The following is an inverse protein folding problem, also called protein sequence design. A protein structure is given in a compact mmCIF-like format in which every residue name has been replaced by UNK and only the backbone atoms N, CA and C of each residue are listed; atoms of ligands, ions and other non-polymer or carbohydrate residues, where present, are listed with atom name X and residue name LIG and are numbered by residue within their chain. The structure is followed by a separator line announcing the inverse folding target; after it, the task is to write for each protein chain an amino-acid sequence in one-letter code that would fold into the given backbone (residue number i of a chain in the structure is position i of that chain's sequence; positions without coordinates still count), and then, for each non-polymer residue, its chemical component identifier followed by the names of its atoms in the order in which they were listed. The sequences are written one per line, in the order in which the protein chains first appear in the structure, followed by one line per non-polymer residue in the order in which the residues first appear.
data_IF_328109270698
#
_entry.id   IF_328109270698
#
_cell.length_a   1.000
_cell.length_b   1.000
_cell.length_c   1.000
_cell.angle_alpha   90.00
_cell.angle_beta   90.00
_cell.angle_gamma   90.00
#
_symmetry.space_group_name_H-M   'P 1'
#
loop_
_entity.id
_entity.type
_entity.pdbx_description
1 polymer ?
#
# COMPACT_ATOMS: atom_id res chain seq x y z
N UNK A 1 -22.23 9.05 -14.97
CA UNK A 1 -21.46 10.05 -14.48
C UNK A 1 -20.05 9.66 -13.66
N UNK A 2 -18.79 9.83 -14.60
CA UNK A 2 -18.12 9.24 -13.49
C UNK A 2 -17.81 10.55 -13.04
N UNK A 3 -17.72 10.30 -11.37
CA UNK A 3 -16.95 11.23 -10.34
C UNK A 3 -15.89 10.87 -10.89
N UNK A 4 -14.64 12.03 -11.30
CA UNK A 4 -12.92 12.13 -11.51
C UNK A 4 -13.18 11.97 -9.94
N UNK A 5 -12.85 9.95 -9.16
CA UNK A 5 -12.38 10.11 -8.36
C UNK A 5 -11.23 10.70 -7.44
N UNK A 6 -11.12 11.50 -6.94
CA UNK A 6 -9.82 11.84 -5.72
C UNK A 6 -9.18 10.60 -5.79
N UNK A 7 -7.66 10.54 -5.92
CA UNK A 7 -6.99 9.66 -6.01
C UNK A 7 -7.54 9.06 -4.00
N UNK A 8 -7.32 7.92 -3.93
CA UNK A 8 -7.70 7.43 -3.12
C UNK A 8 -6.47 7.18 -2.07
N UNK A 9 -6.77 8.22 -1.01
CA UNK A 9 -5.27 8.22 0.17
C UNK A 9 -5.44 7.74 0.57
N UNK A 10 -4.32 6.75 0.55
CA UNK A 10 -3.48 5.92 1.93
C UNK A 10 -2.32 6.55 2.59
N UNK A 11 -3.02 6.22 3.60
CA UNK A 11 -2.11 6.06 5.14
C UNK A 11 -1.03 4.74 5.20
N UNK A 12 0.11 5.13 6.11
CA UNK A 12 0.75 4.09 6.83
C UNK A 12 -0.18 3.52 7.91
N UNK A 13 -1.15 4.48 8.67
CA UNK A 13 -1.92 3.79 9.76
C UNK A 13 -3.05 3.08 8.87
N UNK A 14 -3.68 2.19 9.27
CA UNK A 14 -4.69 1.78 8.35
C UNK A 14 -6.23 2.54 9.45
N UNK A 15 -7.26 2.24 8.87
CA UNK A 15 -8.50 2.53 10.15
C UNK A 15 -8.37 1.80 11.21
N UNK A 16 -8.25 0.31 10.70
CA UNK A 16 -7.92 -0.86 11.90
C UNK A 16 -7.23 -0.29 12.70
N UNK A 17 -5.73 -0.16 12.55
CA UNK A 17 -4.57 0.26 13.34
C UNK A 17 -5.15 1.47 14.56
N UNK A 18 -5.42 2.56 13.61
CA UNK A 18 -5.92 3.36 14.61
C UNK A 18 -7.40 3.61 15.31
N UNK A 19 -7.98 2.62 15.26
CA UNK A 19 -9.00 2.19 16.15
C UNK A 19 -8.28 1.83 17.31
N UNK A 20 -7.54 0.55 17.20
CA UNK A 20 -6.83 -0.22 18.12
C UNK A 20 -6.24 0.69 19.21
N UNK A 21 -5.30 1.71 18.47
CA UNK A 21 -4.91 3.06 19.38
C UNK A 21 -5.48 3.55 20.08
N UNK A 22 -6.81 4.12 19.76
CA UNK A 22 -7.71 4.65 20.40
C UNK A 22 -8.53 3.76 21.43
N UNK A 23 -8.04 2.69 21.37
CA UNK A 23 -9.19 1.62 22.03
C UNK A 23 -10.64 1.50 21.84
N UNK A 24 -10.60 1.24 20.51
CA UNK A 24 -12.22 1.51 20.15
C UNK A 24 -12.42 -0.26 19.46
N UNK A 25 -13.91 -0.42 19.86
CA UNK A 25 -14.60 -1.82 19.49
C UNK A 25 -14.47 -1.71 17.60
N UNK A 26 -13.98 -2.51 17.59
CA UNK A 26 -14.04 -2.70 15.67
C UNK A 26 -15.22 -2.86 15.11
N UNK A 27 -16.20 -3.50 15.95
CA UNK A 27 -18.08 -3.05 15.44
C UNK A 27 -18.32 -1.60 15.84
N UNK A 28 -18.11 -1.18 16.91
CA UNK A 28 -18.61 0.37 16.79
C UNK A 28 -17.45 1.51 16.07
N UNK A 29 -16.62 1.13 15.18
CA UNK A 29 -15.52 1.91 14.77
C UNK A 29 -15.98 1.63 13.28
N UNK A 30 -16.23 0.73 12.72
CA UNK A 30 -16.80 -0.26 11.60
C UNK A 30 -18.16 0.26 11.05
N UNK A 31 -19.09 1.34 12.30
CA UNK A 31 -20.26 1.07 12.16
C UNK A 31 -21.65 -0.19 12.44
N UNK A 32 -21.47 -0.82 13.37
CA UNK A 32 -22.27 -2.08 13.75
C UNK A 32 -22.91 -1.09 15.16
N UNK A 33 -23.99 -1.36 15.54
CA UNK A 33 -24.46 -1.61 16.98
C UNK A 33 -24.25 -3.45 17.10
N UNK A 34 -23.37 -3.17 18.20
CA UNK A 34 -23.30 -4.38 19.10
C UNK A 34 -23.63 -4.39 20.49
N UNK A 35 -24.39 -5.10 21.08
CA UNK A 35 -24.72 -5.35 22.68
C UNK A 35 -23.54 -4.60 23.57
N UNK A 36 -22.00 -4.94 22.85
CA UNK A 36 -20.87 -5.00 23.53
C UNK A 36 -21.05 -3.64 23.69
N UNK A 37 -21.32 -2.59 22.76
CA UNK A 37 -20.37 -1.18 22.89
C UNK A 37 -21.26 -0.42 24.04
N UNK A 38 -22.37 -0.74 24.54
CA UNK A 38 -22.58 -0.34 25.63
C UNK A 38 -21.58 -0.11 26.91
N UNK A 39 -21.04 -0.95 27.19
CA UNK A 39 -19.81 -0.88 27.80
C UNK A 39 -18.85 0.61 28.04
N UNK A 40 -18.91 0.74 26.87
CA UNK A 40 -18.33 2.50 25.84
C UNK A 40 -19.32 3.25 26.19
N UNK A 41 -20.41 3.61 26.67
CA UNK A 41 -21.45 4.55 26.85
C UNK A 41 -21.40 6.01 26.58
N UNK A 42 -20.19 6.26 26.59
CA UNK A 42 -19.65 7.53 25.52
C UNK A 42 -19.47 7.50 24.02
N UNK A 43 -19.22 6.68 23.51
CA UNK A 43 -18.71 6.33 22.08
C UNK A 43 -19.66 5.67 21.23
N UNK A 44 -19.99 6.73 20.21
CA UNK A 44 -20.98 6.89 19.35
C UNK A 44 -20.68 6.23 17.59
N UNK A 45 -21.05 4.80 17.51
CA UNK A 45 -20.96 4.36 16.62
C UNK A 45 -20.26 5.47 15.17
N UNK A 46 -19.15 4.94 14.63
CA UNK A 46 -18.34 5.91 13.66
C UNK A 46 -19.73 5.69 12.43
N UNK A 47 -19.44 6.81 11.43
CA UNK A 47 -20.27 6.88 10.57
C UNK A 47 -19.07 6.64 9.40
N UNK A 48 -19.40 6.33 8.43
CA UNK A 48 -18.15 6.61 7.14
C UNK A 48 -17.54 7.96 6.57
N UNK A 49 -18.23 8.97 6.64
CA UNK A 49 -18.24 10.15 6.12
C UNK A 49 -17.08 10.48 7.90
N UNK A 50 -17.03 10.15 8.78
CA UNK A 50 -16.30 10.42 9.76
C UNK A 50 -15.02 9.71 9.56
N UNK A 51 -15.04 8.39 9.33
CA UNK A 51 -13.93 7.42 9.52
C UNK A 51 -13.26 7.77 7.78
N UNK A 52 -13.90 8.34 6.75
CA UNK A 52 -12.80 9.10 5.82
C UNK A 52 -12.30 10.53 6.16
N UNK A 53 -13.06 11.07 7.04
CA UNK A 53 -12.10 12.31 7.20
C UNK A 53 -11.15 12.33 8.42
N UNK A 54 -10.96 11.04 8.85
CA UNK A 54 -10.02 10.89 9.88
C UNK A 54 -8.48 10.13 8.84
N UNK A 55 -9.38 9.47 7.94
CA UNK A 55 -8.22 8.91 7.19
C UNK A 55 -7.75 9.85 5.93
N UNK A 56 -8.39 10.62 5.26
CA UNK A 56 -7.99 12.04 4.90
C UNK A 56 -6.75 12.92 6.14
N UNK A 57 -7.17 13.00 7.17
CA UNK A 57 -5.88 13.39 7.71
C UNK A 57 -4.89 12.94 8.20
N UNK A 58 -5.00 11.30 8.56
CA UNK A 58 -4.49 10.77 8.52
C UNK A 58 -2.97 10.54 7.63
N UNK A 59 -3.42 10.87 6.12
CA UNK A 59 -2.72 10.72 4.95
C UNK A 59 -2.17 11.91 4.76
N UNK A 60 -2.34 13.19 4.73
CA UNK A 60 -2.55 14.09 5.11
C UNK A 60 -0.89 14.48 6.03
N UNK A 61 -1.33 14.25 7.16
CA UNK A 61 -0.04 14.46 8.07
C UNK A 61 0.88 13.33 8.09
N UNK A 62 0.89 12.13 7.13
CA UNK A 62 1.78 11.46 6.77
C UNK A 62 2.41 12.09 5.98
N UNK A 63 1.91 12.94 4.55
CA UNK A 63 2.42 13.18 3.55
C UNK A 63 3.14 14.56 4.01
N UNK A 64 3.03 15.28 4.96
CA UNK A 64 3.97 16.15 5.40
C UNK A 64 5.38 15.85 6.43
N UNK A 65 4.89 14.98 7.22
CA UNK A 65 6.14 14.40 7.78
C UNK A 65 7.19 13.62 6.85
N UNK A 66 6.87 12.90 5.75
CA UNK A 66 7.54 12.26 4.37
C UNK A 66 8.07 13.45 3.69
N UNK A 67 7.60 14.66 3.86
CA UNK A 67 8.32 15.64 3.12
C UNK A 67 9.58 16.06 3.86
N UNK A 68 9.23 16.21 4.93
CA UNK A 68 10.70 16.95 6.23
C UNK A 68 11.69 15.51 6.42
N UNK A 69 11.53 14.29 6.18
CA UNK A 69 12.35 13.15 6.22
C UNK A 69 12.74 12.47 4.89
N UNK A 70 12.41 12.72 4.13
CA UNK A 70 13.07 12.67 2.63
C UNK A 70 11.90 11.34 2.46
N UNK A 71 11.88 10.38 2.68
CA UNK A 71 11.63 8.94 2.45
C UNK A 71 10.23 8.92 2.61
N UNK A 72 9.34 7.92 2.32
CA UNK A 72 7.61 7.16 2.58
C UNK A 72 8.06 6.34 4.15
N UNK A 73 7.05 6.74 5.13
CA UNK A 73 6.75 5.95 6.18
C UNK A 73 6.35 4.86 5.94
N UNK A 74 6.21 4.70 4.49
CA UNK A 74 5.77 2.83 4.30
C UNK A 74 6.14 2.50 3.13
N UNK A 75 6.28 1.10 2.66
CA UNK A 75 6.77 1.12 1.44
C UNK A 75 6.27 1.73 0.72
N UNK A 76 6.45 2.35 -0.45
CA UNK A 76 6.11 3.30 -1.78
C UNK A 76 6.68 2.64 -3.14
N UNK A 77 6.01 2.35 -4.21
CA UNK A 77 6.86 1.93 -5.35
C UNK A 77 7.19 3.45 -6.42
N UNK A 78 7.73 3.87 -6.52
CA UNK A 78 7.97 5.07 -7.54
C UNK A 78 8.50 4.26 -8.92
N UNK A 79 8.45 4.89 -10.07
CA UNK A 79 8.43 4.51 -11.52
C UNK A 79 8.67 5.25 -12.33
N UNK A 80 10.02 5.25 -13.10
CA UNK A 80 10.68 5.86 -14.11
C UNK A 80 11.17 7.39 -13.45
N UNK A 81 11.87 7.29 -12.09
CA UNK A 81 12.71 8.43 -11.76
C UNK A 81 13.73 8.81 -12.68
N UNK A 82 13.71 10.27 -13.08
CA UNK A 82 14.73 10.43 -14.46
C UNK A 82 16.05 10.92 -13.74
N UNK A 83 17.14 10.32 -13.82
CA UNK A 83 18.44 11.15 -13.68
C UNK A 83 19.48 11.17 -14.55
N UNK A 84 20.18 12.02 -14.69
CA UNK A 84 21.51 12.14 -15.31
C UNK A 84 22.26 11.20 -15.24
N UNK A 85 22.85 10.86 -16.43
CA UNK A 85 23.57 9.52 -16.48
C UNK A 85 24.99 10.02 -15.42
N UNK A 86 25.14 9.11 -14.76
CA UNK A 86 26.59 8.35 -13.76
C UNK A 86 26.50 7.17 -13.30
N UNK A 87 28.15 6.58 -12.84
CA UNK A 87 28.15 5.39 -12.77
C UNK A 87 27.13 4.70 -11.16
N UNK A 88 27.18 5.87 -10.25
CA UNK A 88 26.46 5.73 -9.08
C UNK A 88 25.00 7.05 -9.10
N UNK A 89 24.51 6.61 -8.62
CA UNK A 89 22.77 6.99 -9.18
C UNK A 89 22.44 7.45 -7.60
N UNK A 90 22.05 8.58 -6.98
CA UNK A 90 21.29 8.98 -5.65
C UNK A 90 19.57 8.93 -5.70
N UNK A 91 18.68 8.14 -5.52
CA UNK A 91 17.51 7.81 -5.95
C UNK A 91 16.67 9.57 -5.22
N UNK A 92 15.41 10.29 -5.81
CA UNK A 92 15.33 11.37 -4.70
C UNK A 92 14.38 11.17 -3.25
N UNK A 93 14.59 9.49 -3.16
CA UNK A 93 13.88 9.26 -2.09
C UNK A 93 14.79 8.42 -1.33
N UNK A 94 14.89 8.47 -0.61
CA UNK A 94 15.91 7.67 0.64
C UNK A 94 15.44 6.62 1.51
N UNK A 95 16.25 5.32 2.14
CA UNK A 95 15.26 3.87 2.66
C UNK A 95 15.28 3.54 1.23
N UNK A 96 15.89 3.00 0.54
CA UNK A 96 15.39 2.23 -0.67
C UNK A 96 15.71 0.58 -0.28
N UNK A 97 14.20 0.27 -0.62
CA UNK A 97 14.06 -1.52 -0.64
C UNK A 97 14.76 -2.29 -1.08
N UNK A 98 14.03 -2.07 -2.61
CA UNK A 98 14.16 -3.42 -3.72
C UNK A 98 14.58 -1.98 -4.86
N UNK A 99 15.10 -2.72 -5.88
CA UNK A 99 14.85 -1.99 -7.18
C UNK A 99 13.96 -2.95 -8.09
N UNK A 100 13.18 -2.54 -8.93
CA UNK A 100 11.51 -3.25 -9.84
C UNK A 100 10.94 -2.04 -9.48
N UNK A 101 9.20 -2.34 -10.39
CA UNK A 101 8.58 -1.97 -10.59
C UNK A 101 7.34 -2.60 -9.29
N UNK A 102 6.28 -2.09 -9.24
CA UNK A 102 4.57 -2.86 -8.50
C UNK A 102 4.44 -3.39 -9.34
N UNK A 103 4.07 -5.29 -9.30
CA UNK A 103 3.54 -5.81 -9.41
C UNK A 103 2.38 -6.25 -8.69
N UNK A 104 1.20 -6.56 -9.09
CA UNK A 104 -0.13 -7.06 -8.57
C UNK A 104 -0.15 -8.86 -9.23
N UNK A 105 -0.46 -9.66 -8.35
CA UNK A 105 -1.04 -10.87 -9.05
C UNK A 105 -2.35 -10.93 -7.82
N UNK A 106 -3.40 -11.40 -8.44
CA UNK A 106 -5.00 -12.24 -7.96
C UNK A 106 -4.44 -13.77 -7.64
N UNK A 107 -4.78 -13.69 -6.31
CA UNK A 107 -3.67 -14.76 -5.42
C UNK A 107 -5.16 -15.37 -5.09
N UNK A 108 -6.56 -14.96 -5.10
CA UNK A 108 -7.95 -15.52 -4.93
C UNK A 108 -8.86 -14.34 -5.39
N UNK A 109 -9.95 -14.99 -5.85
CA UNK A 109 -11.20 -13.43 -6.38
C UNK A 109 -12.26 -14.22 -5.46
N UNK A 110 -13.08 -13.49 -4.92
CA UNK A 110 -14.40 -13.87 -4.53
C UNK A 110 -14.11 -15.18 -3.69
N UNK A 111 -13.17 -14.80 -3.09
CA UNK A 111 -12.72 -16.13 -1.94
C UNK A 111 -13.94 -16.12 -0.61
N UNK A 112 -14.55 -17.35 -0.52
CA UNK A 112 -15.75 -17.50 0.50
C UNK A 112 -15.26 -17.09 2.02
N UNK A 113 -15.89 -16.05 3.04
CA UNK A 113 -15.63 -15.57 4.23
C UNK A 113 -16.28 -16.34 4.99
N UNK A 114 -15.79 -17.88 6.22
CA UNK A 114 -16.53 -18.61 6.48
C UNK A 114 -16.62 -17.30 8.08
N UNK A 115 -17.95 -16.83 7.99
CA UNK A 115 -18.82 -15.87 9.61
C UNK A 115 -19.07 -16.70 10.67
N UNK A 116 -18.98 -18.08 10.85
CA UNK A 116 -19.30 -19.08 11.99
C UNK A 116 -17.87 -18.39 13.22
N UNK A 117 -16.95 -18.29 13.02
CA UNK A 117 -16.23 -17.73 13.74
C UNK A 117 -15.76 -16.18 13.89
N UNK A 118 -15.38 -15.90 15.29
CA UNK A 118 -15.50 -14.47 15.09
C UNK A 118 -13.56 -14.18 15.57
N UNK A 119 -12.65 -13.99 15.52
CA UNK A 119 -12.95 -13.28 13.67
C UNK A 119 -13.25 -14.51 12.61
N UNK A 120 -13.93 -13.88 11.65
CA UNK A 120 -13.85 -15.13 10.74
C UNK A 120 -13.20 -14.77 9.91
N UNK A 121 -12.67 -16.35 8.98
CA UNK A 121 -11.82 -17.01 8.65
C UNK A 121 -12.11 -17.38 6.79
N UNK A 122 -10.69 -16.83 6.34
CA UNK A 122 -10.81 -16.70 4.65
C UNK A 122 -9.29 -17.95 4.49
N UNK A 123 -9.95 -19.22 3.88
CA UNK A 123 -8.88 -20.15 3.53
C UNK A 123 -8.79 -20.28 1.87
N UNK A 124 -7.46 -20.06 1.52
CA UNK A 124 -7.07 -19.86 0.44
C UNK A 124 -5.63 -21.44 0.09
N UNK A 125 -5.66 -21.84 -0.87
CA UNK A 125 -4.70 -23.72 -1.61
C UNK A 125 -3.95 -22.14 -2.29
N UNK A 126 -2.53 -21.92 -1.77
CA UNK A 126 -1.85 -21.45 -2.77
C UNK A 126 -0.52 -21.87 -2.70
N UNK A 127 0.69 -21.88 -3.55
CA UNK A 127 2.28 -22.14 -2.86
C UNK A 127 3.05 -21.25 -2.83
N UNK A 128 2.36 -19.75 -2.27
CA UNK A 128 3.51 -18.84 -1.64
C UNK A 128 3.17 -19.09 -0.52
N UNK A 129 4.67 -18.89 0.14
CA UNK A 129 5.04 -19.64 1.82
C UNK A 129 5.65 -18.09 2.66
N UNK A 130 5.17 -16.57 2.39
CA UNK A 130 5.78 -15.36 2.63
C UNK A 130 3.91 -14.60 2.27
N UNK A 131 3.22 -13.79 3.59
CA UNK A 131 2.62 -13.35 3.93
C UNK A 131 2.50 -11.35 3.41
N UNK A 132 4.01 -11.35 2.88
CA UNK A 132 4.33 -10.14 2.24
C UNK A 132 3.73 -9.78 1.27
N UNK A 133 2.91 -8.51 1.35
CA UNK A 133 2.41 -7.94 0.17
C UNK A 133 1.15 -8.93 -0.01
N UNK A 134 0.44 -9.27 0.75
CA UNK A 134 -0.89 -10.28 0.56
C UNK A 134 -1.93 -8.52 1.44
N UNK A 135 -3.23 -8.87 0.75
CA UNK A 135 -4.19 -7.40 0.98
C UNK A 135 -5.26 -7.94 0.81
N UNK A 136 -6.05 -8.25 1.25
CA UNK A 136 -7.59 -8.61 1.46
C UNK A 136 -8.27 -6.94 1.21
N UNK A 137 -9.43 -7.50 -0.41
CA UNK A 137 -10.61 -6.40 -0.81
C UNK A 137 -11.59 -6.27 -0.58
N UNK A 138 -12.44 -5.57 -0.55
CA UNK A 138 -13.78 -5.59 -1.32
C UNK A 138 -14.33 -6.59 -2.58
N UNK A 139 -15.07 -7.15 -3.11
CA UNK A 139 -14.73 -7.45 -4.13
C UNK A 139 -15.32 -6.87 -5.48
N UNK A 140 -14.38 -6.50 -6.77
CA UNK A 140 -14.06 -5.70 -7.48
C UNK A 140 -14.42 -4.62 -6.95
N UNK A 141 -13.30 -4.42 -6.39
CA UNK A 141 -13.33 -2.86 -5.43
C UNK A 141 -11.46 -2.78 -5.53
N UNK A 142 -11.10 -1.32 -4.84
CA UNK A 142 -9.68 -0.84 -4.46
C UNK A 142 -10.35 -0.79 -3.37
N UNK A 143 -10.72 -1.01 -2.16
CA UNK A 143 -10.89 -0.81 -1.26
C UNK A 143 -10.70 -2.17 -0.14
N UNK A 144 -9.55 -1.77 0.51
CA UNK A 144 -8.67 -2.52 1.26
C UNK A 144 -9.53 -2.79 2.68
N UNK A 145 -9.70 -4.29 3.32
CA UNK A 145 -9.75 -4.89 4.61
C UNK A 145 -8.71 -5.22 5.61
N UNK A 146 -8.48 -4.50 6.46
CA UNK A 146 -7.00 -5.35 7.12
C UNK A 146 -7.25 -6.44 7.91
N UNK A 147 -7.00 -7.49 7.89
CA UNK A 147 -6.85 -8.80 8.39
C UNK A 147 -6.37 -8.43 9.82
N UNK A 148 -6.90 -9.17 10.65
CA UNK A 148 -6.00 -9.35 12.17
C UNK A 148 -4.86 -9.95 11.97
N UNK A 149 -4.82 -10.74 11.64
CA UNK A 149 -4.02 -11.85 11.10
C UNK A 149 -3.61 -13.05 10.25
N UNK A 150 -2.69 -13.12 9.29
CA UNK A 150 -2.38 -13.94 8.53
C UNK A 150 -1.29 -15.62 8.41
N UNK A 151 -1.84 -16.46 8.44
CA UNK A 151 -0.57 -17.51 8.38
C UNK A 151 -0.89 -18.42 7.79
N UNK A 152 0.07 -19.45 6.80
CA UNK A 152 0.20 -20.85 6.29
C UNK A 152 0.14 -21.62 6.98
N UNK A 153 -0.90 -22.40 6.49
CA UNK A 153 -0.94 -24.04 7.03
C UNK A 153 -1.22 -25.11 6.13
N UNK A 154 -0.67 -26.23 6.62
CA UNK A 154 -0.40 -26.90 5.46
C UNK A 154 -1.08 -26.68 3.94
N UNK A 155 -0.32 -25.85 3.10
CA UNK A 155 -0.24 -25.55 1.88
C UNK A 155 -1.15 -24.31 1.84
N UNK A 156 -2.09 -24.15 2.23
CA UNK A 156 -3.28 -22.76 2.65
C UNK A 156 -2.76 -22.03 3.35
N UNK A 157 -3.28 -20.84 2.94
CA UNK A 157 -3.08 -19.31 4.00
C UNK A 157 -4.45 -19.22 4.31
N UNK A 158 -4.44 -19.07 5.87
CA UNK A 158 -5.28 -18.65 6.46
C UNK A 158 -5.29 -17.48 6.84
N UNK A 159 -6.62 -16.44 6.88
CA UNK A 159 -6.95 -15.05 6.72
C UNK A 159 -8.05 -14.87 8.06
N UNK A 160 -7.47 -14.15 8.83
CA UNK A 160 -8.45 -13.60 10.07
C UNK A 160 -8.60 -12.74 9.81
N UNK A 161 -10.29 -12.13 9.80
CA UNK A 161 -11.09 -11.29 9.40
C UNK A 161 -11.70 -10.47 10.62
N UNK A 162 -11.53 -9.45 11.77
CA UNK A 162 -12.80 -9.64 12.68
C UNK A 162 -14.25 -8.95 12.00
N UNK A 163 -15.11 -9.47 12.29
CA UNK A 163 -16.26 -9.13 11.50
C UNK A 163 -16.62 -8.03 11.38
N UNK A 164 -16.47 -6.83 12.17
CA UNK A 164 -16.85 -5.62 12.57
C UNK A 164 -16.21 -5.12 11.19
N UNK A 165 -15.02 -5.79 10.84
CA UNK A 165 -14.33 -5.02 9.37
C UNK A 165 -15.26 -6.10 8.45
N UNK A 166 -15.85 -6.64 8.12
CA UNK A 166 -16.54 -6.90 7.09
C UNK A 166 -17.73 -6.17 6.34
N UNK A 167 -18.33 -5.16 7.15
CA UNK A 167 -19.59 -4.68 6.75
C UNK A 167 -19.70 -4.58 5.24
N UNK A 168 -20.80 -5.04 4.73
CA UNK A 168 -20.77 -5.06 3.12
C UNK A 168 -20.62 -3.80 2.75
N UNK A 169 -19.91 -3.90 1.42
CA UNK A 169 -19.62 -2.77 0.64
C UNK A 169 -20.57 -1.31 0.51
N UNK A 170 -21.44 -2.20 -0.06
CA UNK A 170 -22.70 -0.92 -0.51
C UNK A 170 -23.74 -0.50 1.23
N UNK A 171 -22.81 -1.40 1.70
CA UNK A 171 -23.94 -0.54 3.58
C UNK A 171 -22.92 0.13 4.31
N UNK A 172 -21.60 0.13 4.12
CA UNK A 172 -20.57 0.93 4.40
C UNK A 172 -21.07 2.22 4.74
N UNK A 173 -21.87 2.88 4.70
CA UNK A 173 -22.53 4.35 4.49
C UNK A 173 -23.27 3.92 5.56
N UNK A 174 -23.15 3.95 7.19
CA UNK A 174 -23.83 2.98 8.48
C UNK A 174 -24.66 4.51 8.93
N UNK A 175 -26.40 3.98 8.91
CA UNK A 175 -26.84 5.44 9.63
C UNK A 175 -25.57 5.65 10.87
N UNK A 176 -26.20 6.72 11.93
CA UNK A 176 -25.40 7.24 13.00
C UNK A 176 -25.81 6.01 14.18
N UNK A 177 -27.20 5.25 14.04
CA UNK A 177 -27.41 4.44 15.03
C UNK A 177 -26.71 2.90 14.83
N UNK A 178 -25.94 2.84 13.60
CA UNK A 178 -25.29 2.14 13.20
C UNK A 178 -26.28 0.52 12.50
N UNK A 179 -25.63 -0.21 12.12
CA UNK A 179 -26.53 -2.04 11.56
C UNK A 179 -25.86 -2.65 12.56
N UNK A 180 -27.10 -3.38 12.92
CA UNK A 180 -27.14 -4.81 14.13
C UNK A 180 -25.84 -5.88 13.53
N UNK A 181 -25.11 -5.66 14.12
CA UNK A 181 -24.27 -6.25 14.51
C UNK A 181 -24.77 -8.40 14.48
N UNK A 182 -25.99 -8.50 14.66
CA UNK A 182 -27.18 -9.76 14.66
C UNK A 182 -27.21 -9.82 13.44
N UNK A 183 -27.24 -9.13 12.44
CA UNK A 183 -27.86 -9.44 11.22
C UNK A 183 -26.76 -9.55 10.13
N UNK A 184 -27.04 -10.85 9.79
CA UNK A 184 -26.14 -12.00 8.96
C UNK A 184 -26.00 -11.39 7.86
N UNK A 185 -26.93 -10.38 7.17
CA UNK A 185 -27.20 -9.87 5.48
C UNK A 185 -26.66 -8.73 5.38
N UNK A 186 -26.01 -7.96 6.46
CA UNK A 186 -25.41 -6.86 6.87
C UNK A 186 -23.29 -7.57 6.76
N UNK A 187 -23.15 -8.70 6.55
CA UNK A 187 -21.80 -8.82 6.18
C UNK A 187 -21.22 -9.18 5.06
N UNK A 188 -20.10 -9.30 4.11
CA UNK A 188 -19.61 -9.77 3.23
C UNK A 188 -19.31 -11.14 3.21
N UNK A 189 -19.80 -11.63 2.21
CA UNK A 189 -19.45 -13.21 2.40
C UNK A 189 -18.51 -13.45 1.44
N UNK A 190 -17.65 -12.32 0.68
CA UNK A 190 -17.01 -12.92 -0.22
C UNK A 190 -15.87 -11.82 -0.10
N UNK A 191 -14.45 -11.93 -0.47
CA UNK A 191 -13.54 -11.04 -0.87
C UNK A 191 -12.63 -11.44 -1.54
N UNK A 192 -11.55 -10.47 -1.98
CA UNK A 192 -10.26 -10.49 -3.20
C UNK A 192 -9.35 -10.30 -2.51
N UNK A 193 -8.26 -11.34 -2.83
CA UNK A 193 -6.88 -11.64 -2.18
C UNK A 193 -5.61 -11.19 -3.30
N UNK A 194 -5.26 -10.19 -3.10
CA UNK A 194 -4.21 -9.62 -4.02
C UNK A 194 -3.05 -9.65 -3.38
N UNK A 195 -1.52 -9.69 -4.05
CA UNK A 195 -0.37 -9.78 -3.60
C UNK A 195 0.26 -8.96 -4.12
N UNK A 196 0.71 -7.51 -3.82
CA UNK A 196 1.33 -6.84 -4.22
C UNK A 196 3.18 -7.09 -3.75
N UNK A 197 4.02 -6.99 -5.01
CA UNK A 197 5.18 -7.61 -4.82
C UNK A 197 5.95 -6.32 -5.73
N UNK A 198 7.54 -6.25 -4.65
CA UNK A 198 8.60 -5.63 -6.26
C UNK A 198 9.12 -6.53 -7.42
N UNK A 199 8.36 -6.57 -8.58
CA UNK A 199 8.92 -6.86 -9.97
C UNK A 199 10.08 -6.46 -10.16
N UNK A 200 11.41 -7.29 -10.00
CA UNK A 200 12.30 -7.07 -10.27
C UNK A 200 13.06 -7.04 -11.71
N UNK A 201 11.95 -7.44 -12.59
CA UNK A 201 12.53 -7.35 -14.09
C UNK A 201 12.78 -6.33 -14.95
N UNK A 202 12.01 -5.09 -13.98
CA UNK A 202 12.45 -3.87 -14.59
C UNK A 202 12.93 -2.61 -13.74
N UNK A 203 14.44 -2.74 -13.53
CA UNK A 203 14.84 -1.44 -12.62
C UNK A 203 15.40 -0.63 -13.12
N UNK A 204 16.17 -0.79 -14.29
CA UNK A 204 16.66 0.47 -14.32
C UNK A 204 16.59 0.37 -16.14
N UNK A 205 16.01 2.01 -17.00
CA UNK A 205 16.07 2.19 -17.98
C UNK A 205 16.98 2.94 -18.63
N UNK A 206 18.83 2.90 -19.25
CA UNK A 206 18.97 4.05 -19.84
C UNK A 206 18.41 4.20 -20.82
N UNK A 207 18.34 5.97 -21.20
CA UNK A 207 18.09 6.38 -22.31
C UNK A 207 18.93 6.96 -22.72
N UNK A 208 18.81 7.17 -24.45
CA UNK A 208 19.56 7.49 -25.39
C UNK A 208 18.50 8.71 -26.17
N UNK A 209 19.19 9.86 -26.98
CA UNK A 209 18.04 10.78 -27.46
C UNK A 209 18.09 10.33 -28.92
N UNK A 210 19.00 9.29 -29.62
CA UNK A 210 19.32 8.97 -30.89
C UNK A 210 19.72 7.55 -30.55
N UNK A 211 19.44 6.43 -31.41
CA UNK A 211 19.98 5.29 -31.73
C UNK A 211 21.32 5.83 -32.38
N UNK A 212 22.85 5.28 -31.45
CA UNK A 212 24.09 4.90 -32.58
C UNK A 212 24.75 4.22 -33.54
N UNK A 213 23.02 3.56 -33.90
CA UNK A 213 23.78 2.66 -35.20
C UNK A 213 22.66 2.49 -35.97
N UNK A 214 22.02 3.45 -36.02
CA UNK A 214 20.33 4.04 -37.11
C UNK A 214 21.30 5.32 -37.67
N UNK A 215 21.01 5.16 -39.12
CA UNK A 215 21.40 6.64 -40.27
C UNK A 215 20.54 7.64 -39.44
N UNK A 216 20.90 8.73 -39.03
CA UNK A 216 20.09 9.87 -38.19
C UNK A 216 18.70 10.20 -39.78
N UNK A 217 17.58 9.31 -39.55
CA UNK A 217 16.71 9.40 -40.14
C UNK A 217 15.40 9.70 -39.57
N UNK A 218 14.61 9.71 -40.37
CA UNK A 218 13.06 10.57 -39.91
C UNK A 218 12.58 8.96 -39.20
N UNK A 219 13.32 7.66 -38.86
CA UNK A 219 12.93 6.63 -38.09
C UNK A 219 13.99 6.23 -37.22
N UNK A 220 15.42 6.78 -37.23
CA UNK A 220 16.69 6.78 -36.80
C UNK A 220 16.70 7.77 -35.09
N UNK A 221 15.76 8.70 -35.05
CA UNK A 221 15.23 9.97 -34.61
C UNK A 221 14.38 9.39 -33.31
N UNK A 222 14.13 8.11 -33.00
CA UNK A 222 13.00 7.55 -32.16
C UNK A 222 14.33 7.37 -31.13
N UNK A 223 13.28 7.45 -29.55
CA UNK A 223 14.03 7.30 -28.50
C UNK A 223 14.98 5.70 -28.15
N UNK A 224 16.04 5.91 -28.07
CA UNK A 224 16.79 4.61 -27.64
C UNK A 224 16.83 3.90 -26.69
N UNK A 225 16.55 2.83 -26.05
CA UNK A 225 16.71 2.18 -24.57
C UNK A 225 17.35 1.19 -24.33
N UNK A 226 17.91 0.54 -23.20
CA UNK A 226 18.46 -0.23 -23.04
C UNK A 226 17.90 -0.75 -21.52
N UNK A 227 17.85 -1.86 -21.00
CA UNK A 227 17.84 -2.35 -19.89
C UNK A 227 19.18 -2.01 -19.35
N UNK A 228 19.16 -2.35 -17.76
CA UNK A 228 20.11 -2.12 -16.66
C UNK A 228 19.62 -2.93 -15.55
N UNK A 229 20.08 -3.75 -14.75
CA UNK A 229 20.58 -4.27 -13.37
C UNK A 229 21.41 -3.08 -12.89
N UNK A 230 20.11 -2.98 -11.58
CA UNK A 230 20.87 -1.82 -10.51
C UNK A 230 21.55 -3.08 -9.07
N UNK A 231 22.17 -2.25 -8.36
CA UNK A 231 22.11 -2.66 -7.27
C UNK A 231 22.17 -1.70 -6.35
N UNK A 232 22.12 -2.16 -5.00
CA UNK A 232 21.56 -0.83 -4.09
C UNK A 232 22.96 -1.20 -3.52
N UNK A 233 24.02 -0.12 -3.32
CA UNK A 233 24.95 0.47 -2.55
C UNK A 233 24.83 0.78 -1.40
N UNK A 234 23.98 1.49 -0.79
CA UNK A 234 23.47 2.34 0.37
C UNK A 234 22.30 2.62 0.01
N UNK A 235 21.29 1.88 0.88
CA UNK A 235 19.96 1.88 1.12
C UNK A 235 19.70 3.42 1.51
N UNK A 236 19.82 3.57 3.01
CA UNK A 236 19.96 5.04 3.77
C UNK A 236 20.04 6.10 2.83
N UNK A 237 20.97 6.72 1.92
CA UNK A 237 20.85 7.46 1.06
C UNK A 237 20.31 7.44 0.09
N UNK A 238 20.34 6.30 -0.64
CA UNK A 238 19.25 5.56 -1.70
C UNK A 238 20.61 5.52 -2.85
N UNK A 239 21.59 5.03 -2.44
CA UNK A 239 23.18 5.42 -3.39
C UNK A 239 22.62 3.87 -4.27
N UNK A 240 22.87 3.89 -5.49
CA UNK A 240 22.11 2.73 -6.64
C UNK A 240 23.54 2.53 -7.75
N UNK A 241 24.25 1.94 -7.69
CA UNK A 241 25.04 1.53 -9.34
C UNK A 241 23.95 0.70 -9.87
N UNK A 242 24.92 0.90 -11.68
CA UNK A 242 24.11 -0.83 -11.96
C UNK A 242 24.97 -0.78 -13.37
N UNK A 243 24.19 -1.64 -14.00
CA UNK A 243 25.26 -2.50 -15.14
C UNK A 243 24.34 -3.18 -16.02
N UNK A 244 24.09 -2.81 -17.61
CA UNK A 244 23.46 -2.97 -18.80
C UNK A 244 23.23 -4.40 -18.52
N UNK A 245 22.08 -5.30 -18.52
CA UNK A 245 21.89 -6.60 -18.52
C UNK A 245 20.24 -6.80 -19.06
N UNK A 246 20.25 -8.04 -19.66
CA UNK A 246 18.69 -8.43 -19.85
C UNK A 246 18.22 -8.71 -18.70
N UNK A 247 16.90 -9.35 -18.36
CA UNK A 247 16.30 -10.11 -17.48
C UNK A 247 15.21 -11.09 -18.42
N UNK A 248 15.77 -12.06 -17.80
CA UNK A 248 15.32 -13.74 -18.13
C UNK A 248 15.25 -14.80 -17.35
N UNK A 249 13.75 -15.48 -17.14
CA UNK A 249 13.90 -16.44 -16.57
C UNK A 249 14.09 -16.24 -14.68
N UNK A 250 13.44 -15.15 -14.22
CA UNK A 250 13.98 -14.58 -12.52
C UNK A 250 15.07 -14.08 -12.70
N UNK A 251 16.31 -13.55 -13.17
CA UNK A 251 17.66 -13.33 -13.36
C UNK A 251 17.70 -12.82 -14.38
N UNK A 252 18.91 -11.84 -13.96
CA UNK A 252 19.82 -10.80 -14.72
C UNK A 252 20.59 -11.33 -15.19
N UNK A 253 21.14 -11.31 -16.72
CA UNK A 253 22.22 -11.27 -17.36
C UNK A 253 23.27 -10.10 -17.67
N UNK A 254 24.21 -9.96 -17.12
CA UNK A 254 25.04 -9.27 -18.15
C UNK A 254 25.26 -8.75 -19.93
N UNK A 255 25.03 -7.80 -20.36
CA UNK A 255 25.21 -7.90 -21.88
C UNK A 255 26.60 -6.85 -21.83
N UNK A 256 26.59 -6.23 -21.02
CA UNK A 256 27.99 -5.23 -21.64
C UNK A 256 28.54 -4.32 -20.08
N UNK A 257 29.95 -4.01 -20.46
CA UNK A 257 30.38 -3.47 -19.10
C UNK A 257 29.67 -1.81 -19.54
N UNK A 258 29.91 -0.79 -18.38
CA UNK A 258 29.94 0.53 -18.18
C UNK A 258 30.84 1.32 -19.24
N UNK A 259 31.80 0.42 -19.37
CA UNK A 259 33.11 1.31 -20.48
C UNK A 259 32.88 1.11 -21.88
N UNK A 260 32.89 2.69 -22.11
CA UNK A 260 33.54 3.04 -23.70
C UNK A 260 32.87 2.88 -24.69
N UNK A 261 31.80 3.59 -24.72
CA UNK A 261 31.16 3.70 -26.29
C UNK A 261 29.86 4.38 -25.79
N UNK A 262 29.47 5.39 -26.40
CA UNK A 262 28.03 5.83 -25.93
C UNK A 262 27.12 5.96 -25.19
N UNK A 263 27.20 6.85 -23.77
CA UNK A 263 26.78 6.76 -22.66
C UNK A 263 25.33 7.13 -23.15
N UNK A 264 24.45 6.81 -22.10
CA UNK A 264 22.72 6.87 -22.06
C UNK A 264 23.24 8.83 -21.44
N UNK A 265 22.20 9.44 -22.22
CA UNK A 265 22.25 10.67 -21.82
C UNK A 265 21.44 11.01 -20.07
N UNK A 266 20.29 10.26 -19.99
CA UNK A 266 19.30 9.72 -19.01
C UNK A 266 19.42 8.74 -18.89
N UNK A 267 18.92 8.03 -17.18
CA UNK A 267 18.59 6.87 -16.57
C UNK A 267 16.81 7.09 -15.97
N UNK A 268 16.05 6.49 -16.46
CA UNK A 268 14.61 5.90 -15.44
C UNK A 268 14.86 5.43 -14.26
N UNK A 269 14.69 5.12 -13.43
CA UNK A 269 15.08 4.49 -12.28
C UNK A 269 13.64 4.07 -11.97
N UNK A 270 13.25 2.35 -11.65
CA UNK A 270 11.96 2.15 -10.68
C UNK A 270 12.77 1.20 -9.54
N UNK A 271 11.67 1.88 -8.25
CA UNK A 271 12.18 0.99 -6.85
C UNK A 271 11.21 1.53 -5.96
N UNK A 272 11.03 0.98 -4.95
CA UNK A 272 10.29 0.84 -4.17
C UNK A 272 11.46 1.41 -2.83
N UNK A 273 10.84 2.29 -1.73
CA UNK A 273 11.13 2.90 -0.77
C UNK A 273 10.72 3.25 0.40
N UNK A 274 10.94 3.25 1.76
CA UNK A 274 10.39 3.65 2.83
C UNK A 274 10.19 2.08 3.89
N UNK A 275 9.90 2.16 5.36
CA UNK A 275 10.12 1.89 6.30
C UNK A 275 9.05 0.30 6.04
N UNK A 276 9.76 -0.61 6.09
CA UNK A 276 8.99 -1.88 6.19
C UNK A 276 7.95 -2.13 7.22
N UNK A 277 8.89 -1.42 8.67
CA UNK A 277 7.96 -1.36 9.25
C UNK A 277 7.40 0.09 10.06
N UNK A 278 6.38 0.15 10.88
CA UNK A 278 6.28 1.89 11.09
C UNK A 278 6.33 1.75 12.55
N UNK A 279 7.66 2.76 13.51
CA UNK A 279 7.95 3.01 14.50
C UNK A 279 6.69 3.15 15.42
N UNK A 280 6.13 2.57 16.76
CA UNK A 280 5.11 3.45 17.30
C UNK A 280 5.28 5.08 17.58
N UNK A 281 6.82 5.72 17.67
CA UNK A 281 6.58 6.75 17.94
C UNK A 281 6.26 7.61 16.22
N UNK A 282 6.14 7.19 15.35
CA UNK A 282 5.88 7.57 13.80
C UNK A 282 4.73 7.46 14.20
N UNK A 283 3.73 6.30 14.32
CA UNK A 283 2.50 6.02 14.17
C UNK A 283 1.65 7.16 15.01
N UNK A 284 2.11 7.46 16.11
CA UNK A 284 1.64 8.68 17.46
C UNK A 284 1.90 9.63 16.71
N UNK A 285 3.24 10.37 16.27
CA UNK A 285 3.21 11.28 15.71
C UNK A 285 2.41 11.63 13.98
N UNK A 286 2.25 10.92 13.40
CA UNK A 286 1.06 11.07 12.31
C UNK A 286 -0.43 11.45 13.20
N UNK A 287 -0.51 10.35 14.33
CA UNK A 287 -2.14 10.35 14.49
C UNK A 287 -2.33 11.84 15.57
N UNK A 288 -1.25 12.31 16.34
CA UNK A 288 -1.65 13.75 17.08
C UNK A 288 -1.33 14.88 16.05
N UNK A 289 -0.46 14.67 14.80
CA UNK A 289 -0.79 15.31 13.79
C UNK A 289 -1.56 16.17 12.85
N UNK A 290 -2.70 14.69 12.81
CA UNK A 290 -3.44 14.11 12.10
C UNK A 290 -4.85 14.98 12.71
N UNK A 291 -4.69 14.57 14.74
CA UNK A 291 -6.15 14.80 15.15
C UNK A 291 -5.80 16.59 15.18
N UNK A 292 -4.45 17.18 15.38
CA UNK A 292 -4.35 18.87 15.34
C UNK A 292 -4.89 19.26 14.18
N UNK A 293 -4.92 18.84 12.96
CA UNK A 293 -5.53 19.41 11.65
C UNK A 293 -7.30 19.47 11.49
N UNK A 294 -7.87 18.08 12.41
CA UNK A 294 -9.19 18.19 12.52
C UNK A 294 -9.57 19.28 12.39
N UNK A 295 -11.05 19.60 12.15
CA UNK A 295 -11.74 20.78 12.20
C UNK A 295 -12.89 20.32 13.50
N UNK A 296 -12.99 19.34 13.80
CA UNK A 296 -13.68 18.82 15.00
C UNK A 296 -13.04 17.53 16.05
N UNK A 297 -13.34 17.42 16.88
CA UNK A 297 -13.01 16.04 17.87
C UNK A 297 -13.47 15.09 17.05
N UNK A 298 -12.73 13.62 16.92
CA UNK A 298 -12.97 12.65 16.14
C UNK A 298 -14.40 11.93 16.96
N UNK A 299 -14.46 11.91 18.09
CA UNK A 299 -15.77 11.70 18.39
C UNK A 299 -15.58 11.99 20.01
N UNK A 300 -16.27 13.65 20.34
CA UNK A 300 -16.31 13.83 21.52
C UNK A 300 -17.19 13.34 22.14
N UNK A 301 -17.35 12.98 23.37
CA UNK A 301 -17.90 12.44 24.60
C UNK A 301 -18.37 13.96 25.88
N UNK A 302 -19.41 14.66 25.09
CA UNK A 302 -20.10 15.90 25.77
C UNK A 302 -19.69 15.30 27.27
N UNK A 303 -19.19 15.56 27.80
CA UNK A 303 -19.30 14.91 29.36
C UNK A 303 -20.50 15.46 29.89
N UNK A 304 -21.48 15.52 30.00
CA UNK A 304 -22.74 15.66 30.56
C UNK A 304 -22.33 15.89 32.17
N UNK A 305 -22.35 16.63 32.61
CA UNK A 305 -21.51 17.09 33.92
C UNK A 305 -23.09 17.31 34.72
#
# INVERSE_FOLDING_TARGET
MVVFGTPKRTSAISLARYAEIINYTDYAFFGFSDPGNDNYACREIWTQPQRDNIQFHLSEAQSEIEKVIGYPLMPKWFAGEVHPFGCNILTKKTNVIALGIKATDDVDLASVVNLVPDPATVTIATALTSTDGIKVYYPDTEIEISPSDMEFSAGSLVISIPKGRLMKYELRDNPVTGRLSSTGSNYQTTVDVKRHYNDASAQIVAVWPHGCNLTCSSTGCSRYTEAACGTIVDAEIGEISFQFATYSAGSWTTTRRICCRGNPKKLEISYQAGTEELESIAEMAIIRLAHSKMPSAPCGCDVIH
#
